data_IF_231763144460
#
_entry.id   IF_231763144460
#
_cell.length_a   1.000
_cell.length_b   1.000
_cell.length_c   1.000
_cell.angle_alpha   90.00
_cell.angle_beta   90.00
_cell.angle_gamma   90.00
#
_symmetry.space_group_name_H-M   'P 1'
#
loop_
_entity.id
_entity.type
_entity.pdbx_description
1 polymer ?
#
# COMPACT_ATOMS: atom_id res chain seq x y z
N UNK A 1 -0.84 7.15 30.34
CA UNK A 1 0.51 6.78 29.18
C UNK A 1 0.77 5.34 28.64
N UNK A 2 -0.03 5.61 27.18
CA UNK A 2 0.09 4.67 26.25
C UNK A 2 1.57 4.42 25.97
N UNK A 3 2.01 3.32 26.80
CA UNK A 3 3.33 3.24 26.15
C UNK A 3 3.17 2.75 24.59
N UNK A 4 4.27 3.88 24.16
CA UNK A 4 4.84 3.82 22.48
C UNK A 4 5.67 2.58 22.56
N UNK A 5 5.13 1.26 22.54
CA UNK A 5 5.48 -0.13 22.67
C UNK A 5 6.74 0.44 20.71
N UNK A 6 7.81 0.43 20.45
CA UNK A 6 8.11 0.11 19.63
C UNK A 6 7.93 -0.95 18.75
N UNK A 7 7.07 -0.57 17.91
CA UNK A 7 6.28 -1.87 16.84
C UNK A 7 7.66 -2.56 16.51
N UNK A 8 8.28 -3.66 16.44
CA UNK A 8 9.25 -4.75 16.02
C UNK A 8 9.35 -3.99 14.57
N UNK A 9 10.44 -4.00 13.84
CA UNK A 9 10.12 -3.85 11.92
C UNK A 9 9.78 -5.52 11.27
N UNK A 10 10.30 -6.19 12.45
CA UNK A 10 9.69 -7.80 11.96
C UNK A 10 7.91 -7.93 11.88
N UNK A 11 7.85 -7.73 12.89
CA UNK A 11 6.23 -7.79 13.62
C UNK A 11 5.46 -6.39 12.47
N UNK A 12 5.57 -5.45 11.75
CA UNK A 12 5.40 -4.40 10.99
C UNK A 12 5.65 -5.43 9.62
N UNK A 13 6.54 -5.82 9.08
CA UNK A 13 6.96 -6.50 7.91
C UNK A 13 6.09 -7.92 7.83
N UNK A 14 6.04 -8.74 8.80
CA UNK A 14 4.76 -9.78 8.93
C UNK A 14 3.37 -9.63 8.47
N UNK A 15 3.38 -8.44 9.17
CA UNK A 15 2.09 -8.06 9.14
C UNK A 15 1.16 -7.75 7.82
N UNK A 16 2.61 -6.89 7.20
CA UNK A 16 2.35 -6.32 5.55
C UNK A 16 2.22 -7.69 5.07
N UNK A 17 2.98 -8.78 4.73
CA UNK A 17 2.86 -9.71 4.50
C UNK A 17 1.60 -10.31 4.31
N UNK A 18 1.29 -10.89 5.73
CA UNK A 18 -0.29 -11.52 5.92
C UNK A 18 -0.93 -10.63 5.11
N UNK A 19 -1.17 -9.30 5.05
CA UNK A 19 -1.98 -9.02 4.22
C UNK A 19 -2.02 -8.93 2.60
N UNK A 20 -0.88 -8.87 2.51
CA UNK A 20 -0.62 -9.24 1.42
C UNK A 20 -1.32 -10.39 0.76
N UNK A 21 -1.06 -11.34 1.29
CA UNK A 21 -1.63 -13.10 1.45
C UNK A 21 -2.73 -13.07 1.63
N UNK A 22 -3.55 -12.38 2.22
CA UNK A 22 -4.83 -12.88 2.86
C UNK A 22 -5.42 -12.05 2.34
N UNK A 23 -5.56 -11.05 1.77
CA UNK A 23 -6.43 -9.93 1.01
C UNK A 23 -6.23 -9.69 -0.29
N UNK A 24 -4.47 -9.23 -0.97
CA UNK A 24 -4.67 -8.61 -2.42
C UNK A 24 -4.44 -9.98 -2.88
N UNK A 25 -3.56 -11.21 -2.64
CA UNK A 25 -3.62 -12.33 -3.08
C UNK A 25 -5.06 -13.31 -2.90
N UNK A 26 -4.92 -13.28 -1.54
CA UNK A 26 -6.69 -14.88 -1.56
C UNK A 26 -7.44 -14.17 -2.15
N UNK A 27 -7.93 -12.50 -1.90
CA UNK A 27 -9.12 -12.33 -2.83
C UNK A 27 -8.76 -12.21 -4.06
N UNK A 28 -7.51 -12.04 -4.91
CA UNK A 28 -7.28 -11.60 -6.23
C UNK A 28 -7.76 -10.23 -6.04
N UNK A 29 -7.51 -9.38 -5.45
CA UNK A 29 -7.46 -7.80 -5.45
C UNK A 29 -6.82 -7.47 -6.76
N UNK A 30 -5.50 -7.74 -6.38
CA UNK A 30 -4.55 -7.18 -7.56
C UNK A 30 -3.85 -8.78 -8.64
N UNK A 31 -4.52 -9.40 -9.38
CA UNK A 31 -4.41 -10.62 -10.16
C UNK A 31 -2.76 -10.61 -10.52
N UNK A 32 -1.78 -9.84 -10.51
CA UNK A 32 -0.59 -9.73 -10.76
C UNK A 32 0.38 -9.79 -9.46
N UNK A 33 0.01 -9.41 -8.36
CA UNK A 33 0.88 -9.92 -7.15
C UNK A 33 1.44 -10.86 -7.14
N UNK A 34 0.49 -12.12 -7.33
CA UNK A 34 0.44 -13.61 -7.00
C UNK A 34 2.28 -13.65 -7.38
N UNK A 35 2.81 -13.90 -8.89
CA UNK A 35 3.34 -14.50 -9.63
C UNK A 35 4.90 -13.27 -8.63
N UNK A 36 4.68 -12.14 -8.61
CA UNK A 36 6.31 -11.73 -8.12
C UNK A 36 6.40 -12.14 -6.61
N UNK A 37 5.03 -12.48 -5.88
CA UNK A 37 5.16 -12.78 -4.54
C UNK A 37 6.10 -14.34 -4.08
N UNK A 38 5.28 -15.25 -5.73
CA UNK A 38 5.91 -16.44 -5.28
C UNK A 38 7.37 -16.89 -5.84
N UNK A 39 8.15 -15.83 -6.41
CA UNK A 39 9.22 -15.72 -7.20
C UNK A 39 10.98 -14.76 -5.97
N UNK A 40 9.86 -14.24 -4.45
CA UNK A 40 10.33 -13.38 -4.16
C UNK A 40 10.76 -12.54 -4.25
N UNK A 41 10.05 -12.00 -5.33
CA UNK A 41 10.52 -10.38 -5.92
C UNK A 41 9.79 -9.22 -5.60
N UNK A 42 9.06 -9.66 -3.91
CA UNK A 42 8.54 -8.24 -3.66
C UNK A 42 9.33 -7.87 -2.07
N UNK A 43 9.84 -6.84 -2.21
CA UNK A 43 10.64 -6.09 -1.00
C UNK A 43 9.19 -5.94 -0.28
N UNK A 44 9.59 -6.06 1.14
CA UNK A 44 8.84 -5.46 2.40
C UNK A 44 9.85 -4.57 3.03
N UNK A 45 9.88 -2.89 3.09
CA UNK A 45 10.43 -2.52 4.16
C UNK A 45 10.19 -2.02 4.75
N UNK A 46 10.32 -1.12 6.11
CA UNK A 46 9.45 -0.42 7.24
C UNK A 46 10.45 0.49 7.30
N UNK A 47 9.92 1.86 7.43
CA UNK A 47 11.00 2.83 7.48
C UNK A 47 10.53 3.28 9.18
N UNK A 48 11.78 3.34 9.98
CA UNK A 48 12.09 3.90 10.91
C UNK A 48 12.32 5.51 11.16
N UNK A 49 11.50 6.34 10.22
CA UNK A 49 11.62 7.69 10.35
C UNK A 49 10.98 8.25 11.20
N UNK A 50 11.18 9.56 12.03
CA UNK A 50 10.56 9.66 12.77
C UNK A 50 10.21 11.33 12.30
N UNK A 51 10.59 11.34 11.03
CA UNK A 51 9.95 12.68 10.52
C UNK A 51 9.97 12.56 9.28
N UNK A 52 9.29 13.87 8.48
CA UNK A 52 9.25 13.31 6.84
C UNK A 52 10.08 13.65 6.03
N UNK A 53 11.47 14.33 6.44
CA UNK A 53 12.27 13.94 5.79
C UNK A 53 12.86 12.96 5.86
N UNK A 54 13.15 11.81 6.90
CA UNK A 54 13.62 11.06 6.68
C UNK A 54 13.10 9.51 6.33
N UNK A 55 11.71 10.05 5.72
CA UNK A 55 10.84 8.89 5.52
C UNK A 55 11.26 9.77 3.83
N UNK A 56 11.68 10.47 3.20
CA UNK A 56 11.45 10.93 2.03
C UNK A 56 12.96 10.10 1.82
N UNK A 57 13.78 10.27 2.62
CA UNK A 57 15.38 9.89 1.91
C UNK A 57 15.60 8.14 2.20
N UNK A 58 14.15 7.75 2.81
CA UNK A 58 13.95 6.17 2.77
C UNK A 58 13.54 5.81 1.19
N UNK A 59 12.39 6.78 0.56
CA UNK A 59 11.61 6.50 -0.52
C UNK A 59 12.79 6.71 -1.51
N UNK A 60 13.56 7.82 -1.58
CA UNK A 60 14.44 8.15 -2.75
C UNK A 60 15.38 7.14 -2.71
N UNK A 61 15.97 6.08 -1.38
CA UNK A 61 16.62 4.99 -1.79
C UNK A 61 16.23 3.73 -2.09
N UNK A 62 14.89 3.68 -2.16
CA UNK A 62 13.92 2.46 -2.32
C UNK A 62 14.03 2.57 -3.65
N UNK A 63 13.67 4.05 -4.51
CA UNK A 63 13.26 4.21 -5.60
C UNK A 63 14.71 3.87 -6.62
N UNK A 64 15.71 4.39 -5.99
CA UNK A 64 17.09 4.17 -6.53
C UNK A 64 17.35 2.62 -6.60
N UNK A 65 16.70 2.19 -5.59
CA UNK A 65 16.88 0.82 -5.66
C UNK A 65 16.00 -0.19 -6.77
N UNK A 66 14.87 -0.08 -7.07
CA UNK A 66 13.86 -0.19 -7.74
C UNK A 66 14.57 -0.01 -8.92
N UNK A 67 15.10 1.26 -9.22
CA UNK A 67 15.30 1.66 -11.11
C UNK A 67 16.68 1.16 -11.03
N UNK A 68 17.41 0.69 -10.36
CA UNK A 68 18.87 0.30 -10.75
C UNK A 68 19.04 -1.39 -10.65
N UNK A 69 18.17 -2.08 -9.67
CA UNK A 69 17.93 -3.71 -10.37
C UNK A 69 16.63 -4.02 -11.00
N UNK A 70 17.23 -5.00 -11.59
CA UNK A 70 16.54 -6.09 -12.50
C UNK A 70 15.14 -6.43 -12.21
N UNK A 71 14.23 -6.39 -12.82
CA UNK A 71 13.34 -6.96 -12.81
C UNK A 71 12.94 -8.42 -12.39
N UNK A 72 13.60 -9.13 -12.84
CA UNK A 72 14.11 -10.54 -12.40
C UNK A 72 14.67 -10.97 -10.79
N UNK A 73 15.24 -9.85 -10.31
CA UNK A 73 15.69 -9.84 -8.84
C UNK A 73 15.03 -8.67 -8.05
N UNK A 74 14.22 -7.83 -8.61
CA UNK A 74 13.00 -7.02 -7.62
C UNK A 74 12.58 -6.82 -8.48
N UNK A 75 11.10 -6.65 -8.32
CA UNK A 75 9.75 -6.43 -9.04
C UNK A 75 9.31 -5.60 -8.79
N UNK A 76 9.40 -5.30 -7.16
CA UNK A 76 8.45 -3.91 -6.43
C UNK A 76 8.39 -4.09 -5.11
N UNK A 77 8.30 -3.13 -4.59
CA UNK A 77 8.88 -2.58 -3.14
C UNK A 77 7.51 -2.23 -2.39
N UNK A 78 7.23 -2.19 -1.16
CA UNK A 78 6.00 -2.01 -0.29
C UNK A 78 6.82 -1.40 0.41
N UNK A 79 6.94 0.34 0.77
CA UNK A 79 7.74 1.16 1.77
C UNK A 79 6.69 1.51 2.75
N UNK A 80 7.10 0.78 4.10
CA UNK A 80 5.81 1.25 5.30
C UNK A 80 6.37 1.85 5.79
N UNK A 81 5.34 2.72 6.65
CA UNK A 81 5.53 3.33 7.98
C UNK A 81 4.20 3.43 8.99
N UNK A 82 4.55 2.45 9.88
CA UNK A 82 3.83 2.56 11.11
C UNK A 82 3.39 3.69 11.69
N UNK A 83 4.02 4.74 12.01
CA UNK A 83 3.34 6.10 13.05
C UNK A 83 3.27 7.22 12.22
N UNK A 84 4.04 7.41 11.49
CA UNK A 84 4.65 8.68 10.76
C UNK A 84 2.95 9.06 10.59
N UNK A 85 2.15 8.60 9.90
CA UNK A 85 0.54 9.12 9.31
C UNK A 85 -0.21 8.56 10.09
N UNK A 86 -0.78 9.01 11.15
CA UNK A 86 -1.71 8.49 12.05
C UNK A 86 -3.01 8.91 11.47
N UNK A 87 -3.24 9.96 10.02
CA UNK A 87 -4.49 10.07 9.13
C UNK A 87 -4.48 10.15 7.80
N UNK A 88 -5.80 9.67 7.28
CA UNK A 88 -5.40 9.37 5.88
C UNK A 88 -5.07 10.84 5.01
N UNK A 89 -5.70 12.04 5.63
CA UNK A 89 -5.53 13.29 5.16
C UNK A 89 -4.21 13.54 5.21
N UNK A 90 -3.15 13.43 5.94
CA UNK A 90 -1.82 14.16 6.45
C UNK A 90 -1.23 12.96 5.02
N UNK A 91 -1.75 11.88 5.10
CA UNK A 91 -1.03 10.93 4.13
C UNK A 91 -1.23 11.38 2.87
N UNK A 92 -2.31 11.62 2.24
CA UNK A 92 -2.24 11.78 0.89
C UNK A 92 -1.89 13.49 0.70
N UNK A 93 -1.98 13.95 1.31
CA UNK A 93 -0.50 15.10 1.18
C UNK A 93 0.04 15.31 1.17
N UNK A 94 1.21 14.10 1.34
CA UNK A 94 2.70 13.68 1.32
C UNK A 94 2.02 13.61 -0.37
N UNK A 95 1.17 12.16 -0.39
CA UNK A 95 1.80 12.02 -1.85
C UNK A 95 2.16 12.42 -2.99
N UNK A 96 1.57 13.94 -2.87
CA UNK A 96 2.43 14.43 -4.13
C UNK A 96 3.76 15.20 -4.53
N UNK A 97 4.61 15.29 -3.23
CA UNK A 97 5.59 15.01 -3.07
C UNK A 97 6.66 13.50 -2.88
N UNK A 98 5.70 12.95 -2.66
CA UNK A 98 6.17 11.46 -3.19
C UNK A 98 6.33 11.11 -4.60
N UNK A 99 5.18 11.41 -5.33
CA UNK A 99 5.63 11.68 -6.82
C UNK A 99 6.96 12.54 -7.11
N UNK A 100 6.72 13.71 -6.51
CA UNK A 100 7.82 14.83 -7.27
C UNK A 100 9.03 13.92 -6.90
N UNK A 101 9.44 12.85 -5.92
CA UNK A 101 10.52 11.97 -5.78
C UNK A 101 10.96 11.44 -6.98
N UNK A 102 9.71 10.72 -7.25
CA UNK A 102 9.75 9.96 -8.60
C UNK A 102 10.43 10.51 -9.55
N UNK A 103 10.24 12.04 -10.46
CA UNK A 103 10.52 12.70 -11.22
C UNK A 103 12.21 13.06 -10.49
N UNK A 104 12.18 13.80 -9.69
CA UNK A 104 13.93 13.88 -9.01
C UNK A 104 14.52 12.52 -9.07
N UNK A 105 14.22 11.36 -8.84
CA UNK A 105 14.60 10.38 -9.23
C UNK A 105 15.17 9.66 -10.68
N UNK A 106 14.45 10.45 -11.71
CA UNK A 106 14.35 10.58 -12.65
C UNK A 106 13.69 8.62 -13.60
N UNK A 107 12.69 8.91 -12.62
CA UNK A 107 11.97 7.25 -12.94
C UNK A 107 10.49 7.19 -13.33
N UNK A 108 10.23 8.79 -13.86
CA UNK A 108 9.12 9.23 -14.60
C UNK A 108 8.96 8.10 -15.54
N UNK A 109 7.70 7.76 -15.74
CA UNK A 109 7.33 6.71 -16.63
C UNK A 109 8.06 5.28 -17.15
N UNK A 110 8.76 4.64 -15.67
CA UNK A 110 9.62 3.75 -14.71
C UNK A 110 9.01 2.83 -14.12
N UNK A 111 8.63 4.01 -12.68
CA UNK A 111 8.09 3.39 -11.25
C UNK A 111 6.50 4.58 -11.29
N UNK A 112 6.20 4.04 -10.51
CA UNK A 112 4.48 4.60 -10.22
C UNK A 112 4.80 4.48 -8.67
N UNK A 113 3.80 5.40 -8.00
CA UNK A 113 2.97 4.93 -6.41
C UNK A 113 1.37 4.55 -6.49
N UNK A 114 1.21 3.55 -5.70
CA UNK A 114 0.25 3.23 -5.01
C UNK A 114 0.03 3.65 -3.70
N UNK A 115 -0.79 4.08 -3.09
CA UNK A 115 -0.73 4.07 -1.85
C UNK A 115 -1.97 3.43 -1.50
N UNK A 116 -1.85 3.08 0.25
CA UNK A 116 -2.12 2.34 1.10
C UNK A 116 -2.49 2.73 2.60
N UNK A 117 -3.66 2.54 2.87
CA UNK A 117 -3.64 3.56 4.43
C UNK A 117 -4.67 2.73 5.13
N UNK A 118 -4.50 2.56 6.51
CA UNK A 118 -5.69 1.99 6.90
C UNK A 118 -6.62 2.60 6.94
N UNK A 119 -7.03 3.86 6.87
CA UNK A 119 -8.17 4.67 6.59
C UNK A 119 -8.33 4.90 5.12
N UNK A 120 -7.95 4.21 4.25
CA UNK A 120 -8.07 4.90 3.00
C UNK A 120 -9.77 5.40 2.73
N UNK A 121 -9.34 6.45 1.88
CA UNK A 121 -10.99 6.44 1.24
C UNK A 121 -10.62 7.21 0.03
N UNK A 122 -11.36 6.36 -0.69
CA UNK A 122 -11.75 6.79 -2.77
C UNK A 122 -12.92 8.73 -2.40
N UNK A 123 -13.01 9.29 -3.03
CA UNK A 123 -13.13 10.49 -3.40
C UNK A 123 -14.81 10.12 -3.83
N UNK A 124 -15.45 10.85 -2.80
CA UNK A 124 -17.08 10.25 -3.14
C UNK A 124 -18.01 8.79 -2.60
N UNK A 125 -16.77 8.80 -1.41
CA UNK A 125 -17.61 7.05 -0.91
C UNK A 125 -17.71 7.70 0.89
N UNK A 126 -18.23 7.04 1.55
CA UNK A 126 -18.43 7.28 3.15
C UNK A 126 -16.84 6.37 3.82
N UNK A 127 -16.66 7.09 4.59
CA UNK A 127 -15.70 6.57 5.56
C UNK A 127 -15.77 5.15 5.69
N UNK A 128 -16.89 4.41 5.99
CA UNK A 128 -17.10 2.98 6.37
C UNK A 128 -17.48 2.13 4.88
N UNK A 129 -17.35 2.83 3.99
CA UNK A 129 -17.82 1.63 2.43
C UNK A 129 -16.92 0.64 2.26
N UNK A 130 -17.18 -0.34 2.70
CA UNK A 130 -16.46 -1.62 2.33
C UNK A 130 -15.32 -1.31 0.71
N UNK A 131 -15.56 -0.85 -0.06
CA UNK A 131 -15.11 -0.60 -1.50
C UNK A 131 -13.68 0.12 -1.17
N UNK A 132 -13.91 0.90 0.42
CA UNK A 132 -12.25 1.48 0.34
C UNK A 132 -11.60 0.24 0.72
N UNK A 133 -11.86 -0.98 1.08
CA UNK A 133 -11.07 -1.95 1.49
C UNK A 133 -9.66 -2.51 0.35
N UNK A 134 -10.30 -1.61 -0.93
CA UNK A 134 -9.39 -2.56 -1.85
C UNK A 134 -8.08 -1.67 -1.91
N UNK A 135 -7.66 -0.70 -1.11
CA UNK A 135 -6.74 0.22 -0.77
C UNK A 135 -6.45 0.48 1.03
N UNK A 136 -7.26 -0.54 0.84
CA UNK A 136 -6.80 -0.95 2.85
C UNK A 136 -5.70 -1.57 3.43
N UNK A 137 -4.82 -1.18 4.13
CA UNK A 137 -3.61 -1.52 4.47
C UNK A 137 -3.61 -1.87 6.01
N UNK A 138 -2.49 -2.52 6.79
CA UNK A 138 -2.47 -2.38 8.35
C UNK A 138 -1.54 -1.03 8.54
N UNK A 139 -0.80 -0.45 7.44
CA UNK A 139 -0.21 0.46 8.30
C UNK A 139 -0.12 1.51 6.56
N UNK A 140 0.19 2.83 7.02
CA UNK A 140 0.48 3.50 5.67
C UNK A 140 1.32 2.67 4.83
N UNK A 141 1.56 2.42 3.72
CA UNK A 141 1.96 1.98 2.98
C UNK A 141 2.22 2.92 1.08
N UNK A 142 3.32 3.28 0.93
CA UNK A 142 3.63 3.41 -0.58
C UNK A 142 4.19 1.94 -1.42
N UNK A 143 3.57 1.75 -2.17
CA UNK A 143 3.43 0.43 -3.14
C UNK A 143 4.42 1.16 -4.31
N UNK A 144 5.66 0.59 -4.48
CA UNK A 144 6.00 1.09 -5.46
C UNK A 144 6.41 0.24 -6.69
N UNK A 145 5.60 0.37 -7.58
CA UNK A 145 5.64 -0.29 -9.15
C UNK A 145 6.34 -0.29 -10.24
N UNK A 146 6.77 -0.94 -11.00
CA UNK A 146 7.14 -0.93 -12.30
C UNK A 146 6.12 -0.91 -13.49
N UNK A 147 6.50 0.30 -14.12
CA UNK A 147 5.47 0.77 -15.15
C UNK A 147 5.70 -0.46 -16.08
N UNK A 148 6.67 -1.01 -16.22
CA UNK A 148 6.86 -1.79 -17.59
C UNK A 148 5.94 -3.18 -16.84
N UNK A 149 5.89 -3.58 -15.79
CA UNK A 149 5.13 -4.64 -15.33
C UNK A 149 3.89 -4.18 -15.71
N UNK A 150 3.34 -3.07 -15.33
CA UNK A 150 1.94 -2.69 -15.11
C UNK A 150 1.20 -3.12 -16.55
N UNK A 151 2.11 -2.46 -17.46
CA UNK A 151 2.10 -2.83 -19.12
C UNK A 151 1.76 -3.83 -19.59
N UNK A 152 2.58 -4.72 -19.05
CA UNK A 152 2.56 -5.87 -19.72
C UNK A 152 1.30 -7.20 -18.78
N UNK A 153 0.83 -6.60 -17.66
CA UNK A 153 -0.07 -6.93 -16.56
C UNK A 153 -1.18 -6.67 -17.79
N UNK A 154 -1.66 -5.39 -18.24
CA UNK A 154 -2.93 -4.71 -19.24
C UNK A 154 -3.48 -5.46 -20.39
N UNK A 155 -1.48 -6.03 -20.47
CA UNK A 155 -1.94 -7.03 -22.28
C UNK A 155 -2.78 -8.03 -21.75
N UNK A 156 -2.22 -8.92 -20.49
CA UNK A 156 -2.95 -10.23 -20.32
C UNK A 156 -4.26 -9.64 -19.68
N UNK A 157 -4.49 -8.43 -19.10
CA UNK A 157 -6.11 -7.90 -19.00
C UNK A 157 -5.95 -6.75 -19.34
N UNK A 158 -6.68 -6.75 -20.78
CA UNK A 158 -7.12 -5.79 -21.33
C UNK A 158 -8.68 -4.61 -20.73
N UNK A 159 -8.88 -5.26 -20.28
CA UNK A 159 -10.42 -4.32 -19.13
C UNK A 159 -9.82 -4.32 -17.87
N UNK A 160 -8.40 -3.41 -17.40
CA UNK A 160 -8.28 -2.98 -16.53
C UNK A 160 -9.52 -2.35 -15.33
N UNK A 161 -10.82 -1.62 -16.62
CA UNK A 161 -12.06 -1.65 -14.99
C UNK A 161 -12.75 -2.86 -14.73
N UNK A 162 -12.48 -3.45 -15.18
CA UNK A 162 -13.34 -4.95 -15.47
C UNK A 162 -12.91 -5.49 -13.96
N UNK A 163 -11.19 -5.24 -13.54
CA UNK A 163 -10.83 -5.47 -12.32
C UNK A 163 -11.14 -5.11 -10.94
N UNK A 164 -11.48 -3.50 -11.31
CA UNK A 164 -11.67 -2.49 -10.23
C UNK A 164 -13.06 -2.71 -9.78
N UNK A 165 -14.35 -3.27 -11.13
CA UNK A 165 -15.71 -3.28 -10.95
C UNK A 165 -16.17 -4.69 -10.13
N UNK A 166 -14.91 -5.98 -10.49
CA UNK A 166 -14.93 -6.78 -9.64
C UNK A 166 -14.66 -6.92 -8.64
N UNK A 167 -13.60 -5.91 -7.89
CA UNK A 167 -13.10 -5.93 -6.29
C UNK A 167 -14.18 -5.07 -5.77
N UNK A 168 -14.84 -4.42 -6.01
CA UNK A 168 -16.03 -3.95 -5.47
C UNK A 168 -17.25 -4.55 -5.21
N UNK A 169 -17.47 -5.55 -6.38
CA UNK A 169 -18.64 -6.11 -6.26
C UNK A 169 -18.24 -7.42 -4.96
N UNK A 170 -17.24 -7.81 -5.35
CA UNK A 170 -16.60 -8.61 -4.11
C UNK A 170 -16.38 -8.40 -2.87
N UNK A 171 -16.29 -7.17 -2.77
CA UNK A 171 -16.17 -6.58 -1.25
C UNK A 171 -17.40 -6.24 -0.60
N UNK A 172 -18.39 -5.64 -1.83
CA UNK A 172 -19.88 -5.49 -1.11
C UNK A 172 -20.21 -6.80 0.00
N UNK A 173 -20.14 -7.75 -1.53
CA UNK A 173 -20.69 -9.62 -1.65
C UNK A 173 -20.20 -10.01 0.25
N UNK A 174 -19.02 -9.56 0.13
CA UNK A 174 -18.19 -9.69 1.40
C UNK A 174 -19.09 -9.36 2.80
N UNK A 175 -19.02 -7.96 2.69
CA UNK A 175 -19.01 -6.95 3.78
C UNK A 175 -18.16 -7.11 4.80
N UNK A 176 -18.20 -6.50 5.56
CA UNK A 176 -17.45 -6.11 6.54
C UNK A 176 -17.24 -7.19 7.93
N UNK A 177 -17.79 -7.93 7.82
CA UNK A 177 -17.86 -9.45 8.46
C UNK A 177 -17.29 -10.20 7.67
N UNK A 178 -17.52 -10.37 6.17
CA UNK A 178 -16.49 -11.51 5.72
C UNK A 178 -14.97 -10.61 5.99
N UNK A 179 -14.33 -9.45 5.41
CA UNK A 179 -13.08 -8.80 5.66
C UNK A 179 -12.52 -9.79 7.21
N UNK A 180 -13.34 -9.16 7.59
CA UNK A 180 -13.10 -9.67 9.65
C UNK A 180 -12.43 -11.01 9.77
N UNK A 181 -13.39 -11.43 8.91
CA UNK A 181 -12.82 -13.31 8.91
C UNK A 181 -11.66 -13.46 8.33
N UNK A 182 -11.17 -12.95 7.42
CA UNK A 182 -9.62 -12.71 6.66
C UNK A 182 -8.51 -12.78 8.25
N UNK A 183 -8.83 -12.06 9.19
CA UNK A 183 -7.86 -12.00 10.38
C UNK A 183 -6.78 -11.00 10.01
N UNK A 184 -6.74 -10.26 9.47
CA UNK A 184 -6.13 -9.31 8.77
C UNK A 184 -5.29 -8.74 10.34
N UNK A 185 -4.02 -8.79 10.14
CA UNK A 185 -3.41 -7.68 11.65
C UNK A 185 -4.13 -6.42 11.32
N UNK A 186 -4.39 -5.58 11.80
CA UNK A 186 -4.79 -3.73 12.88
C UNK A 186 -3.20 -3.34 12.88
N UNK A 187 -2.72 -1.68 12.90
CA UNK A 187 -2.38 -1.34 13.59
C UNK A 187 -2.46 -0.55 14.61
N UNK A 188 -1.95 -1.46 15.67
CA UNK A 188 -2.17 -0.94 17.52
C UNK A 188 -2.39 0.47 17.51
N UNK A 189 -1.80 1.40 16.42
CA UNK A 189 -2.07 3.06 16.69
C UNK A 189 -3.44 3.66 16.64
N UNK A 190 -3.89 4.39 17.55
CA UNK A 190 -5.23 4.82 16.98
C UNK A 190 -4.87 5.92 16.18
N UNK A 191 -5.89 5.39 14.94
CA UNK A 191 -6.28 6.25 13.61
C UNK A 191 -6.73 7.77 14.05
N UNK A 192 -6.63 8.50 14.01
CA UNK A 192 -7.73 9.78 14.10
C UNK A 192 -8.33 9.61 13.18
N UNK A 193 -9.83 9.28 13.82
CA UNK A 193 -11.22 10.10 12.43
C UNK A 193 -11.04 11.12 12.29
N UNK A 194 -10.88 11.59 11.52
CA UNK A 194 -11.71 13.13 11.20
C UNK A 194 -12.76 13.44 12.56
N UNK A 195 -12.38 14.62 12.64
CA UNK A 195 -12.92 15.24 13.40
C UNK A 195 -14.45 16.04 12.96
N UNK A 196 -15.61 15.44 13.31
CA UNK A 196 -16.75 15.37 13.12
C UNK A 196 -17.31 17.43 13.25
N UNK A 197 -16.65 18.13 12.42
CA UNK A 197 -17.33 19.25 12.86
C UNK A 197 -18.86 19.44 12.12
N UNK A 198 -19.14 20.03 13.82
CA UNK A 198 -20.27 20.18 13.59
C UNK A 198 -20.86 21.95 13.21
#
# INVERSE_FOLDING_TARGET
MIDTAHLDTNTVSEHTKQWLEKAVIGLNLCPFAKAPHVKNLVRIVVSEARHLDGFLEDLDRELQLLGNTPASELETTLLVHPTLFPDFETFNQMLEIADDAVVENELEGIVQIAPFHPDFQFEGTEADDISNYTNRSPYPTLHLIREGSIAKAAEAFPDASAIFDRNIALLEKMGHEGWDKLDIPRCPFPHHKPSENK
#
